data_IF_556270452640
#
_entry.id   IF_556270452640
#
_cell.length_a   1.000
_cell.length_b   1.000
_cell.length_c   1.000
_cell.angle_alpha   90.00
_cell.angle_beta   90.00
_cell.angle_gamma   90.00
#
_symmetry.space_group_name_H-M   'P 1'
#
loop_
_entity.id
_entity.type
_entity.pdbx_description
1 polymer ?
#
# COMPACT_ATOMS: atom_id res chain seq x y z
N UNK A 1 -24.68 21.41 5.82
CA UNK A 1 -25.28 23.02 5.45
C UNK A 1 -26.14 22.36 4.12
N UNK A 2 -27.34 23.15 4.40
CA UNK A 2 -28.42 22.84 3.24
C UNK A 2 -28.65 25.01 2.84
N UNK A 3 -28.27 24.79 1.69
CA UNK A 3 -28.75 25.66 0.80
C UNK A 3 -29.59 25.40 0.11
N UNK A 4 -30.28 26.60 -0.29
CA UNK A 4 -31.58 26.45 -1.21
C UNK A 4 -32.28 27.72 -1.54
N UNK A 5 -32.57 27.80 -3.29
CA UNK A 5 -33.25 28.79 -3.72
C UNK A 5 -34.63 29.31 -4.20
N UNK A 6 -35.17 28.25 -3.54
CA UNK A 6 -36.55 28.19 -3.41
C UNK A 6 -37.41 27.50 -4.13
N UNK A 7 -36.54 26.42 -5.21
CA UNK A 7 -36.95 25.68 -6.40
C UNK A 7 -35.95 24.50 -6.13
N UNK A 8 -34.57 24.36 -6.03
CA UNK A 8 -33.57 23.60 -5.83
C UNK A 8 -32.52 24.02 -4.41
N UNK A 9 -32.19 22.89 -3.94
CA UNK A 9 -31.45 22.10 -3.18
C UNK A 9 -29.77 22.01 -3.97
N UNK A 10 -29.36 23.20 -3.24
CA UNK A 10 -27.77 23.14 -3.56
C UNK A 10 -26.89 22.70 -2.76
N UNK A 11 -25.78 21.43 -3.18
CA UNK A 11 -25.19 20.36 -3.07
C UNK A 11 -23.35 21.30 -2.62
N UNK A 12 -23.26 21.11 -0.98
CA UNK A 12 -22.04 20.86 -1.08
C UNK A 12 -20.80 20.43 -1.47
N UNK A 13 -20.38 20.09 -2.08
CA UNK A 13 -19.07 20.11 -2.76
C UNK A 13 -17.41 20.09 -2.44
N UNK A 14 -16.59 19.14 -2.52
CA UNK A 14 -15.58 19.72 -2.40
C UNK A 14 -14.96 20.96 -3.36
N UNK A 15 -14.92 20.04 -4.12
CA UNK A 15 -14.69 21.59 -6.14
C UNK A 15 -15.77 21.26 -6.90
N UNK A 16 -15.63 22.15 -7.67
CA UNK A 16 -16.78 22.40 -9.21
C UNK A 16 -15.63 21.37 -10.16
N UNK A 17 -15.33 20.66 -10.23
CA UNK A 17 -14.32 20.20 -11.73
C UNK A 17 -14.97 18.91 -11.77
N UNK A 18 -15.82 18.06 -11.31
CA UNK A 18 -16.35 17.05 -11.99
C UNK A 18 -18.05 17.43 -12.01
N UNK A 19 -18.57 18.92 -11.78
CA UNK A 19 -19.89 19.16 -12.02
C UNK A 19 -20.32 19.94 -12.92
N UNK A 20 -21.30 19.07 -13.75
CA UNK A 20 -21.88 19.34 -15.31
C UNK A 20 -22.90 20.73 -14.72
N UNK A 21 -22.40 21.40 -16.01
CA UNK A 21 -23.37 22.72 -15.91
C UNK A 21 -24.91 23.30 -15.19
N UNK A 22 -25.38 22.19 -14.98
CA UNK A 22 -26.71 22.33 -14.59
C UNK A 22 -26.74 21.68 -13.45
N UNK A 23 -25.57 20.95 -12.39
CA UNK A 23 -25.69 20.63 -11.15
C UNK A 23 -25.92 21.73 -10.44
N UNK A 24 -26.64 21.65 -9.25
CA UNK A 24 -26.94 23.32 -8.33
C UNK A 24 -25.66 22.21 -7.12
N UNK A 25 -24.54 23.00 -7.57
CA UNK A 25 -23.31 22.52 -6.58
C UNK A 25 -22.37 23.75 -6.51
N UNK A 26 -22.35 23.85 -4.90
CA UNK A 26 -21.71 25.02 -4.00
C UNK A 26 -20.47 24.36 -3.48
N UNK A 27 -19.24 25.53 -3.85
CA UNK A 27 -17.61 25.13 -2.57
C UNK A 27 -18.29 26.08 -1.51
N UNK A 28 -17.59 25.55 -0.30
CA UNK A 28 -17.79 26.17 0.90
C UNK A 28 -16.07 26.65 1.10
N UNK A 29 -15.85 27.76 1.08
CA UNK A 29 -14.50 28.20 1.26
C UNK A 29 -14.29 29.14 2.35
N UNK A 30 -13.38 28.48 3.65
CA UNK A 30 -13.28 29.03 4.80
C UNK A 30 -12.23 29.95 4.81
N UNK A 31 -12.34 31.46 5.39
CA UNK A 31 -11.52 32.07 5.49
C UNK A 31 -10.93 32.00 7.17
N UNK A 32 -9.70 32.22 7.06
CA UNK A 32 -9.04 32.73 8.43
C UNK A 32 -9.77 33.54 9.40
N UNK A 33 -10.89 34.18 9.19
CA UNK A 33 -11.31 35.15 10.09
C UNK A 33 -12.76 34.46 10.81
N UNK A 34 -13.18 33.16 10.21
CA UNK A 34 -13.93 32.66 10.41
C UNK A 34 -15.39 32.56 9.42
N UNK A 35 -15.06 33.79 8.69
CA UNK A 35 -15.58 33.65 7.47
C UNK A 35 -15.80 32.21 6.33
N UNK A 36 -17.57 31.86 6.14
CA UNK A 36 -17.24 30.97 4.98
C UNK A 36 -17.78 31.65 3.93
N UNK A 37 -17.02 31.48 2.93
CA UNK A 37 -17.14 32.40 1.34
C UNK A 37 -17.95 30.76 0.93
N UNK A 38 -19.35 31.11 0.05
CA UNK A 38 -19.77 30.14 -0.89
C UNK A 38 -19.87 30.44 -1.79
N UNK A 39 -19.39 29.78 -2.81
CA UNK A 39 -19.12 29.90 -4.59
C UNK A 39 -19.92 28.55 -5.28
N UNK A 40 -20.84 29.00 -5.53
CA UNK A 40 -21.32 28.53 -6.28
C UNK A 40 -20.72 27.97 -8.12
N UNK A 41 -21.76 27.71 -9.01
CA UNK A 41 -20.69 27.35 -10.37
C UNK A 41 -21.28 28.67 -11.03
N UNK A 42 -20.30 28.33 -12.35
CA UNK A 42 -19.71 28.98 -13.14
C UNK A 42 -21.00 29.35 -14.76
N UNK A 43 -21.54 28.05 -14.60
CA UNK A 43 -22.14 28.26 -15.66
C UNK A 43 -21.73 26.96 -16.83
N UNK A 44 -20.30 26.76 -16.39
CA UNK A 44 -19.74 25.65 -16.90
C UNK A 44 -19.29 24.46 -16.14
N UNK A 45 -18.63 24.87 -15.06
CA UNK A 45 -18.41 23.65 -13.75
C UNK A 45 -19.53 23.97 -12.47
N UNK A 46 -20.25 23.19 -12.57
CA UNK A 46 -21.86 23.54 -12.23
C UNK A 46 -22.22 24.50 -12.40
N UNK A 47 -23.59 25.17 -11.57
CA UNK A 47 -24.88 25.71 -12.38
C UNK A 47 -24.79 27.33 -11.84
N UNK A 48 -24.71 28.30 -12.73
CA UNK A 48 -24.85 29.53 -12.16
C UNK A 48 -26.02 29.66 -11.56
N UNK A 49 -26.06 30.59 -10.49
CA UNK A 49 -27.36 30.54 -9.81
C UNK A 49 -28.04 32.09 -10.73
N UNK A 50 -29.00 31.75 -11.57
CA UNK A 50 -30.57 32.90 -11.73
C UNK A 50 -29.74 34.41 -11.29
N UNK A 51 -29.71 35.32 -12.42
CA UNK A 51 -29.80 36.48 -11.57
C UNK A 51 -30.77 37.22 -10.88
N UNK A 52 -30.85 37.75 -9.41
CA UNK A 52 -31.83 37.66 -8.83
C UNK A 52 -32.64 36.88 -7.68
N UNK A 53 -31.76 35.69 -7.77
CA UNK A 53 -32.47 34.18 -7.14
C UNK A 53 -32.33 35.02 -5.86
N UNK A 54 -32.65 34.36 -4.48
CA UNK A 54 -32.54 34.71 -3.44
C UNK A 54 -31.70 33.44 -2.30
N UNK A 55 -30.45 33.58 -2.29
CA UNK A 55 -30.40 31.61 -1.96
C UNK A 55 -30.41 31.43 -0.25
N UNK A 56 -31.08 30.84 0.43
CA UNK A 56 -31.25 30.95 1.39
C UNK A 56 -30.42 29.15 2.22
N UNK A 57 -29.85 29.92 3.14
CA UNK A 57 -28.68 29.14 3.83
C UNK A 57 -29.41 28.51 5.49
N UNK A 58 -28.90 27.12 5.36
CA UNK A 58 -29.42 26.91 6.84
C UNK A 58 -28.03 26.54 7.52
N UNK A 59 -26.68 26.89 7.90
CA UNK A 59 -25.63 26.72 8.33
C UNK A 59 -25.89 25.63 10.07
N UNK A 60 -24.92 25.37 10.45
CA UNK A 60 -24.67 24.64 11.75
C UNK A 60 -23.68 25.64 12.29
N UNK A 61 -23.85 26.27 13.31
CA UNK A 61 -22.58 27.15 13.76
C UNK A 61 -22.17 26.73 15.16
N UNK A 62 -20.74 26.93 15.37
CA UNK A 62 -19.92 26.32 16.70
C UNK A 62 -19.54 25.09 16.26
N UNK A 63 -18.62 24.56 17.26
CA UNK A 63 -17.59 23.53 16.88
C UNK A 63 -16.72 23.55 18.21
N UNK A 64 -15.46 23.25 17.74
CA UNK A 64 -14.18 23.27 18.43
C UNK A 64 -14.54 22.44 19.69
N UNK A 65 -13.31 22.56 20.32
CA UNK A 65 -13.64 21.59 22.17
C UNK A 65 -15.28 21.59 22.73
N UNK A 66 -15.47 23.42 22.48
CA UNK A 66 -16.24 23.77 23.86
C UNK A 66 -17.63 22.76 23.43
N UNK A 67 -17.68 22.39 22.21
CA UNK A 67 -18.93 21.43 21.86
C UNK A 67 -18.66 20.21 22.47
N UNK A 68 -17.77 20.19 23.45
CA UNK A 68 -17.97 18.27 24.29
C UNK A 68 -18.39 18.61 25.36
N UNK A 69 -18.83 18.26 25.68
CA UNK A 69 -19.94 18.40 27.18
C UNK A 69 -20.34 17.02 27.54
N UNK A 70 -20.02 16.66 29.23
CA UNK A 70 -20.51 15.78 29.79
C UNK A 70 -22.35 15.45 29.55
N UNK A 71 -22.50 14.33 29.87
CA UNK A 71 -23.54 13.85 29.97
C UNK A 71 -24.60 14.80 31.07
N UNK A 72 -26.03 14.79 30.37
CA UNK A 72 -26.97 15.77 31.17
C UNK A 72 -26.78 17.11 31.04
N UNK A 73 -26.10 17.42 30.52
CA UNK A 73 -25.39 19.18 30.13
C UNK A 73 -26.62 19.84 28.98
N UNK A 74 -26.79 19.23 27.93
CA UNK A 74 -28.05 19.61 26.95
C UNK A 74 -29.18 19.35 26.91
N UNK A 75 -29.95 20.22 27.85
CA UNK A 75 -31.37 20.34 28.26
C UNK A 75 -32.34 21.18 27.87
N UNK A 76 -31.43 21.69 26.73
CA UNK A 76 -32.57 22.54 26.37
C UNK A 76 -33.23 22.50 25.13
N UNK A 77 -34.07 21.82 24.68
CA UNK A 77 -35.11 22.20 23.40
C UNK A 77 -34.93 23.16 22.44
N UNK A 78 -34.54 23.66 21.59
CA UNK A 78 -34.94 25.03 21.13
C UNK A 78 -35.66 24.70 19.70
N UNK A 79 -36.91 25.25 19.82
CA UNK A 79 -38.08 25.08 18.72
C UNK A 79 -37.39 25.37 17.26
N UNK A 80 -38.29 25.45 16.32
CA UNK A 80 -37.70 24.93 14.54
C UNK A 80 -38.96 25.72 14.09
N UNK A 81 -38.99 26.07 12.97
CA UNK A 81 -39.85 26.90 12.05
C UNK A 81 -41.42 25.42 11.77
N UNK A 82 -40.57 24.38 11.66
CA UNK A 82 -41.29 23.07 11.53
C UNK A 82 -41.80 22.07 12.69
N UNK A 83 -41.89 22.93 13.70
CA UNK A 83 -41.40 22.18 15.29
C UNK A 83 -41.67 22.52 16.35
N UNK A 84 -42.46 23.02 17.35
CA UNK A 84 -42.49 23.42 18.45
C UNK A 84 -42.18 21.95 19.68
N UNK A 85 -41.76 22.63 20.55
CA UNK A 85 -40.96 21.96 21.57
C UNK A 85 -42.62 21.14 22.34
N UNK A 86 -43.33 20.58 22.61
CA UNK A 86 -44.61 20.10 23.30
C UNK A 86 -44.33 20.51 24.98
N UNK A 87 -45.75 21.08 25.42
CA UNK A 87 -45.29 21.27 26.64
C UNK A 87 -45.24 20.12 27.51
N UNK A 88 -44.53 19.76 28.67
CA UNK A 88 -44.66 18.94 29.75
C UNK A 88 -42.93 17.51 28.70
N UNK A 89 -42.54 18.17 27.78
CA UNK A 89 -41.35 17.40 27.25
C UNK A 89 -40.18 17.98 27.72
N UNK A 90 -39.16 17.27 28.56
CA UNK A 90 -37.86 17.71 28.96
C UNK A 90 -36.87 16.69 27.75
N UNK A 91 -35.75 17.54 27.56
CA UNK A 91 -34.43 16.97 27.02
C UNK A 91 -33.64 16.46 27.30
N UNK A 92 -32.47 15.51 27.77
CA UNK A 92 -31.01 15.54 28.05
C UNK A 92 -30.63 14.83 27.45
N UNK A 93 -29.13 14.60 27.28
CA UNK A 93 -28.07 14.11 26.35
C UNK A 93 -27.99 13.19 27.41
N UNK A 94 -28.11 11.61 27.49
CA UNK A 94 -27.41 10.50 28.51
C UNK A 94 -26.09 10.20 28.48
N UNK A 95 -25.69 10.41 27.04
CA UNK A 95 -24.65 10.12 27.08
C UNK A 95 -23.31 11.47 26.44
N UNK A 96 -22.16 12.05 26.84
CA UNK A 96 -21.59 13.21 26.38
C UNK A 96 -21.52 13.44 25.10
N UNK A 97 -21.84 14.29 24.98
CA UNK A 97 -21.04 15.03 23.38
C UNK A 97 -19.79 14.95 23.21
N UNK A 98 -19.46 14.44 22.30
CA UNK A 98 -17.97 14.51 21.66
C UNK A 98 -17.87 14.61 20.54
N UNK A 99 -16.26 15.18 19.74
CA UNK A 99 -15.93 14.93 18.52
C UNK A 99 -15.58 16.52 18.11
N UNK A 100 -16.00 17.05 18.99
CA UNK A 100 -15.71 18.92 18.96
C UNK A 100 -14.35 19.27 18.44
N UNK A 101 -13.64 19.53 17.40
CA UNK A 101 -12.05 19.64 17.85
C UNK A 101 -12.24 20.83 17.07
N UNK A 102 -11.41 21.79 17.35
CA UNK A 102 -10.98 23.62 17.19
C UNK A 102 -9.83 23.57 16.09
N UNK A 103 -10.07 24.55 15.25
CA UNK A 103 -9.78 24.57 13.87
C UNK A 103 -8.30 24.82 13.82
N UNK A 104 -7.47 24.44 13.35
CA UNK A 104 -6.03 24.20 13.31
C UNK A 104 -5.38 25.81 13.43
N UNK A 105 -4.74 25.96 13.56
CA UNK A 105 -4.19 27.62 13.93
C UNK A 105 -3.71 27.89 12.61
N UNK A 106 -3.27 29.20 12.74
CA UNK A 106 -2.44 29.79 11.35
C UNK A 106 -1.34 29.58 10.97
N UNK A 107 -0.85 29.36 12.78
CA UNK A 107 0.72 29.30 12.42
C UNK A 107 0.81 27.88 12.77
N UNK A 108 0.57 26.77 13.06
CA UNK A 108 1.01 25.22 12.67
C UNK A 108 0.39 24.90 11.08
N UNK A 109 -0.71 25.61 10.41
CA UNK A 109 -0.99 25.68 9.32
C UNK A 109 0.10 26.30 8.25
N UNK A 110 0.84 27.30 8.47
CA UNK A 110 2.44 27.56 8.00
C UNK A 110 3.33 26.90 7.98
N UNK A 111 3.10 26.25 8.95
CA UNK A 111 4.48 24.94 9.51
C UNK A 111 4.35 24.12 8.76
N UNK A 112 2.98 23.47 8.25
CA UNK A 112 2.51 22.31 7.81
C UNK A 112 1.84 22.47 6.18
N UNK A 113 1.69 23.85 5.77
CA UNK A 113 1.25 24.08 4.40
C UNK A 113 2.92 24.08 3.27
N UNK A 114 3.59 24.22 3.46
CA UNK A 114 4.94 24.03 2.79
C UNK A 114 5.36 22.24 2.72
N UNK A 115 5.02 21.77 3.29
CA UNK A 115 5.13 20.25 3.40
C UNK A 115 3.98 19.35 2.53
N UNK A 116 2.78 20.24 2.49
CA UNK A 116 1.92 20.04 1.65
C UNK A 116 1.87 20.07 -0.10
N UNK A 117 2.61 21.22 -0.11
CA UNK A 117 2.67 21.85 -0.97
C UNK A 117 4.07 21.20 -2.11
N UNK A 118 4.71 20.43 -1.04
CA UNK A 118 5.69 19.78 -1.46
C UNK A 118 5.73 18.25 -1.58
N UNK A 119 4.71 18.30 -0.82
CA UNK A 119 4.17 16.27 -1.75
C UNK A 119 3.09 16.56 -3.24
N UNK A 120 3.88 15.96 -3.65
CA UNK A 120 3.86 15.32 -5.39
C UNK A 120 1.99 14.43 -5.35
N UNK A 121 1.06 15.27 -5.64
CA UNK A 121 -0.26 14.50 -5.93
C UNK A 121 -0.49 14.16 -7.13
N UNK A 122 1.29 13.63 -7.96
CA UNK A 122 0.56 13.14 -9.64
C UNK A 122 2.26 12.39 -10.01
N UNK A 123 1.28 11.90 -10.26
CA UNK A 123 2.39 10.55 -10.96
C UNK A 123 2.61 11.29 -12.75
N UNK A 124 4.23 11.47 -12.60
CA UNK A 124 4.66 11.77 -13.80
C UNK A 124 5.20 10.83 -14.45
N UNK A 125 6.37 10.83 -13.84
CA UNK A 125 8.07 9.71 -14.34
C UNK A 125 6.95 7.83 -13.94
N UNK A 126 7.70 7.24 -14.57
CA UNK A 126 7.83 5.97 -13.78
C UNK A 126 7.66 5.57 -12.72
N UNK A 127 9.27 6.41 -12.12
CA UNK A 127 10.06 6.04 -10.98
C UNK A 127 8.23 6.72 -9.37
N UNK A 128 7.53 8.07 -10.40
CA UNK A 128 6.42 8.30 -9.39
C UNK A 128 5.06 7.62 -9.27
N UNK A 129 5.33 6.87 -10.43
CA UNK A 129 3.52 5.45 -10.55
C UNK A 129 4.53 4.52 -9.64
N UNK A 130 5.36 3.72 -9.41
CA UNK A 130 5.83 2.99 -8.80
C UNK A 130 5.34 3.59 -6.92
N UNK A 131 6.44 4.69 -6.62
CA UNK A 131 5.94 5.20 -5.40
C UNK A 131 4.82 5.78 -5.01
N UNK A 132 3.98 5.83 -6.00
CA UNK A 132 2.43 6.41 -5.78
C UNK A 132 1.74 5.01 -5.51
N UNK A 133 2.20 3.40 -6.14
CA UNK A 133 2.01 2.58 -5.74
C UNK A 133 2.03 1.81 -4.70
N UNK A 134 3.31 2.17 -4.07
CA UNK A 134 4.22 2.05 -2.53
C UNK A 134 3.41 2.33 -1.41
N UNK A 135 2.53 3.34 -1.79
CA UNK A 135 2.03 3.87 -0.73
C UNK A 135 0.43 2.87 -0.18
N UNK A 136 0.25 1.89 -0.90
CA UNK A 136 -0.49 1.17 -0.44
C UNK A 136 -0.30 0.06 0.36
N UNK A 137 -0.62 -0.26 1.83
CA UNK A 137 0.14 -0.96 2.65
C UNK A 137 0.03 -2.51 2.22
N UNK A 138 -0.33 -2.90 1.31
CA UNK A 138 -0.41 -4.66 0.87
C UNK A 138 0.51 -4.64 -0.31
N UNK A 139 1.48 -3.22 -0.37
CA UNK A 139 2.15 -3.43 -1.55
C UNK A 139 3.60 -3.18 -1.05
N UNK A 140 4.82 -4.46 -0.71
CA UNK A 140 6.09 -3.95 -0.20
C UNK A 140 7.10 -2.94 -1.21
N UNK A 141 6.64 -3.66 -2.54
CA UNK A 141 7.46 -2.60 -3.37
C UNK A 141 6.89 -2.59 -5.14
N UNK A 142 6.73 -1.20 -5.29
CA UNK A 142 6.47 -1.32 -6.99
C UNK A 142 7.78 -1.37 -7.99
N UNK A 143 7.45 -1.73 -9.63
CA UNK A 143 8.72 -0.69 -10.20
C UNK A 143 7.40 -0.81 -11.55
N UNK A 144 7.94 0.39 -12.17
CA UNK A 144 7.02 1.32 -13.36
C UNK A 144 7.87 1.72 -14.41
N UNK A 145 7.43 1.03 -15.52
CA UNK A 145 8.36 1.58 -16.49
C UNK A 145 7.11 1.61 -17.86
N UNK A 146 7.85 2.44 -18.76
CA UNK A 146 6.75 3.28 -20.04
C UNK A 146 6.82 1.80 -21.06
N UNK A 147 5.64 1.17 -21.54
CA UNK A 147 5.64 0.09 -22.37
C UNK A 147 4.97 0.93 -24.08
N UNK A 148 5.52 0.62 -24.99
CA UNK A 148 4.87 0.79 -25.86
C UNK A 148 3.20 -0.36 -26.05
N UNK A 149 1.95 0.41 -25.86
CA UNK A 149 0.66 -0.46 -26.20
C UNK A 149 0.22 -0.87 -26.97
N UNK A 150 0.96 -0.19 -28.19
CA UNK A 150 0.65 -1.09 -30.01
C UNK A 150 0.24 0.57 -30.48
N UNK A 151 -0.31 1.46 -30.00
CA UNK A 151 -0.73 2.67 -30.32
C UNK A 151 -0.32 4.36 -29.30
N UNK A 152 -0.31 4.03 -28.35
CA UNK A 152 0.08 4.76 -27.63
C UNK A 152 1.60 4.17 -26.42
N UNK A 153 1.92 5.17 -25.65
CA UNK A 153 2.79 4.64 -24.46
C UNK A 153 1.70 4.21 -23.18
N UNK A 154 1.86 3.36 -22.72
CA UNK A 154 1.15 3.42 -20.76
C UNK A 154 2.31 3.51 -19.76
N UNK A 155 1.86 3.36 -18.73
CA UNK A 155 2.37 3.18 -17.35
C UNK A 155 2.61 1.81 -16.95
N UNK A 156 3.23 0.51 -17.37
CA UNK A 156 2.96 -0.63 -17.02
C UNK A 156 3.77 -0.44 -15.04
N UNK A 157 2.77 -0.76 -14.37
CA UNK A 157 3.59 -0.96 -13.00
C UNK A 157 3.11 -2.81 -12.48
N UNK A 158 4.63 -2.86 -12.45
CA UNK A 158 4.42 -4.23 -11.47
C UNK A 158 4.52 -4.40 -10.07
N UNK A 159 3.51 -4.82 -9.21
CA UNK A 159 3.45 -4.85 -7.95
C UNK A 159 4.30 -5.96 -7.55
N UNK A 160 4.82 -5.87 -6.39
CA UNK A 160 5.39 -6.71 -5.22
C UNK A 160 4.89 -7.11 -3.85
N UNK A 161 3.44 -7.79 -3.59
CA UNK A 161 2.28 -7.40 -2.90
C UNK A 161 3.28 -7.85 -1.44
N UNK A 162 2.68 -7.49 -0.09
CA UNK A 162 3.42 -8.13 0.63
C UNK A 162 2.86 -9.56 1.16
N UNK A 163 3.03 -10.58 1.66
CA UNK A 163 2.94 -11.83 1.42
C UNK A 163 1.37 -12.28 2.06
N UNK A 164 1.22 -11.59 3.63
CA UNK A 164 -0.42 -11.50 3.94
C UNK A 164 -1.49 -10.84 2.80
N UNK A 165 -0.82 -10.59 1.71
CA UNK A 165 -1.79 -9.71 0.93
C UNK A 165 -1.80 -10.22 -0.64
N UNK A 166 -0.89 -11.12 -0.59
CA UNK A 166 -0.70 -12.54 -1.80
C UNK A 166 -1.81 -12.98 -2.26
N UNK A 167 -2.41 -12.60 -3.22
CA UNK A 167 -3.48 -13.56 -3.57
C UNK A 167 -4.84 -12.92 -3.36
N UNK A 168 -4.76 -11.88 -2.81
CA UNK A 168 -6.08 -10.78 -2.56
C UNK A 168 -6.61 -10.62 -3.76
N UNK A 169 -7.29 -10.82 -4.33
CA UNK A 169 -8.25 -10.03 -5.69
C UNK A 169 -8.60 -8.30 -5.38
N UNK A 170 -8.79 -8.16 -4.28
CA UNK A 170 -8.80 -6.72 -3.98
C UNK A 170 -7.40 -5.94 -3.92
N UNK A 171 -6.23 -6.02 -3.71
CA UNK A 171 -5.29 -5.24 -3.84
C UNK A 171 -5.20 -4.50 -5.50
N UNK A 172 -5.27 -5.31 -6.45
CA UNK A 172 -4.89 -4.58 -7.94
C UNK A 172 -5.99 -3.23 -8.20
N UNK A 173 -7.74 -3.50 -7.88
CA UNK A 173 -8.39 -2.92 -8.19
C UNK A 173 -7.89 -1.65 -6.86
N UNK A 174 -7.43 -1.46 -5.59
CA UNK A 174 -7.20 -0.28 -4.73
C UNK A 174 -6.10 0.53 -5.38
N UNK A 175 -5.49 -0.36 -5.59
CA UNK A 175 -3.80 0.49 -6.55
C UNK A 175 -4.10 1.01 -8.02
N UNK A 176 -4.84 0.07 -8.16
CA UNK A 176 -5.50 1.15 -9.49
C UNK A 176 -6.22 2.47 -9.44
N UNK A 177 -7.02 2.36 -8.14
CA UNK A 177 -7.84 3.16 -8.00
C UNK A 177 -6.99 4.62 -7.00
N UNK A 178 -5.94 4.65 -6.90
CA UNK A 178 -5.01 5.33 -6.40
C UNK A 178 -3.89 5.83 -7.12
N UNK A 179 -3.67 5.09 -8.08
CA UNK A 179 -3.03 5.65 -9.17
C UNK A 179 -3.60 6.11 -10.21
N UNK A 180 -5.25 5.95 -10.32
CA UNK A 180 -6.08 6.52 -11.33
C UNK A 180 -6.04 8.06 -10.54
N UNK A 181 -6.18 8.28 -9.62
CA UNK A 181 -6.37 9.72 -8.81
C UNK A 181 -4.90 10.46 -9.10
N UNK A 182 -3.70 10.03 -9.23
CA UNK A 182 -2.99 10.78 -9.14
C UNK A 182 -1.81 10.52 -10.15
N UNK A 183 -2.28 9.76 -11.48
CA UNK A 183 -1.52 9.73 -12.91
C UNK A 183 -2.19 10.99 -13.62
N UNK A 184 -1.69 11.45 -14.97
CA UNK A 184 -1.48 12.71 -15.76
C UNK A 184 -3.06 11.66 -16.38
N UNK A 185 -3.79 12.99 -16.61
CA UNK A 185 -4.97 12.36 -17.94
C UNK A 185 -4.54 12.29 -19.16
N UNK A 186 -5.24 11.26 -19.72
CA UNK A 186 -4.64 10.67 -21.03
C UNK A 186 -3.18 10.05 -21.26
N UNK A 187 -3.25 9.77 -19.85
CA UNK A 187 -1.79 8.90 -19.38
C UNK A 187 -2.71 7.23 -19.29
N UNK A 188 -2.25 6.45 -19.38
CA UNK A 188 -2.68 4.72 -19.37
C UNK A 188 -1.84 3.93 -18.30
N UNK A 189 -2.64 3.50 -17.43
CA UNK A 189 -1.99 2.65 -16.64
C UNK A 189 -2.32 1.41 -16.38
N UNK A 190 -1.28 0.47 -16.84
CA UNK A 190 -1.53 -0.91 -16.51
C UNK A 190 -0.75 -1.52 -15.46
N UNK A 191 -1.61 -2.84 -14.65
CA UNK A 191 -0.92 -3.04 -13.43
C UNK A 191 -0.59 -4.76 -13.92
N UNK A 192 1.05 -5.48 -13.98
CA UNK A 192 1.28 -6.32 -14.04
C UNK A 192 1.87 -6.97 -13.12
N UNK A 193 1.87 -8.53 -13.17
CA UNK A 193 1.96 -9.31 -12.21
C UNK A 193 3.56 -9.56 -12.03
N UNK A 194 4.62 -9.46 -11.05
CA UNK A 194 5.80 -9.72 -10.84
C UNK A 194 6.38 -10.97 -12.16
N UNK A 195 7.61 -10.75 -12.42
CA UNK A 195 8.07 -12.05 -12.94
C UNK A 195 8.83 -13.10 -11.61
N UNK A 196 8.32 -14.04 -11.35
CA UNK A 196 8.71 -15.05 -10.47
C UNK A 196 10.25 -15.74 -11.42
N UNK A 197 11.13 -15.70 -10.79
CA UNK A 197 11.99 -16.61 -11.39
C UNK A 197 12.42 -17.91 -9.99
N UNK A 198 11.96 -19.03 -10.31
CA UNK A 198 12.17 -20.25 -9.34
C UNK A 198 13.71 -20.49 -9.47
N UNK A 199 14.17 -20.92 -8.42
CA UNK A 199 15.52 -21.31 -8.15
C UNK A 199 15.95 -22.67 -7.75
N UNK A 200 16.84 -23.36 -8.37
CA UNK A 200 17.18 -24.15 -8.48
C UNK A 200 18.89 -24.59 -7.49
N UNK A 201 18.73 -24.62 -5.73
CA UNK A 201 19.41 -24.92 -4.89
C UNK A 201 19.90 -25.82 -4.25
N UNK A 202 21.02 -26.51 -4.46
CA UNK A 202 21.41 -27.99 -3.77
C UNK A 202 22.34 -27.57 -3.11
N UNK A 203 22.98 -27.45 -2.05
CA UNK A 203 23.96 -27.45 -0.75
C UNK A 203 24.75 -28.65 -0.51
N UNK A 204 26.06 -28.86 -0.64
CA UNK A 204 27.29 -29.63 0.38
C UNK A 204 27.02 -29.22 1.80
N UNK A 205 26.30 -29.75 2.44
CA UNK A 205 26.57 -29.38 4.12
C UNK A 205 27.24 -30.75 5.06
N UNK A 206 28.19 -30.43 5.46
CA UNK A 206 29.38 -31.30 6.44
C UNK A 206 28.54 -30.65 8.09
N UNK A 207 28.02 -31.96 8.34
CA UNK A 207 27.43 -31.76 9.93
C UNK A 207 28.27 -32.16 10.94
N UNK A 208 28.60 -30.74 11.59
CA UNK A 208 29.46 -30.99 12.92
C UNK A 208 29.26 -32.46 14.10
N UNK A 209 30.18 -32.57 14.58
CA UNK A 209 30.26 -33.76 15.74
C UNK A 209 29.60 -33.41 16.65
N UNK A 210 28.57 -34.62 16.85
CA UNK A 210 27.91 -34.44 18.19
C UNK A 210 25.96 -33.85 17.86
N UNK A 211 25.88 -33.90 16.56
CA UNK A 211 25.07 -33.44 15.85
C UNK A 211 24.42 -34.59 14.72
N UNK A 212 23.42 -35.05 15.26
CA UNK A 212 22.44 -35.21 14.45
C UNK A 212 22.12 -35.62 12.83
N UNK A 213 22.17 -36.10 11.61
CA UNK A 213 22.05 -34.98 10.35
C UNK A 213 20.89 -34.89 9.94
N UNK A 214 19.67 -35.52 10.78
CA UNK A 214 18.26 -35.56 10.66
C UNK A 214 17.81 -34.36 11.28
N UNK A 215 18.55 -33.68 11.92
CA UNK A 215 18.10 -32.91 13.18
C UNK A 215 18.91 -31.35 12.59
N UNK A 216 19.58 -32.18 11.79
CA UNK A 216 20.34 -30.61 10.84
C UNK A 216 19.68 -30.49 9.90
N UNK A 217 19.30 -30.63 8.99
CA UNK A 217 18.37 -30.91 8.00
C UNK A 217 17.07 -30.13 8.11
N UNK A 218 16.34 -31.16 9.50
CA UNK A 218 15.02 -30.54 9.37
C UNK A 218 15.15 -28.85 10.43
N UNK A 219 16.41 -28.14 10.78
CA UNK A 219 17.09 -26.89 10.62
C UNK A 219 17.22 -25.89 9.55
N UNK A 220 17.94 -26.76 9.05
CA UNK A 220 17.70 -25.93 7.55
C UNK A 220 16.83 -25.90 6.87
N UNK A 221 16.40 -26.85 6.98
CA UNK A 221 14.59 -26.77 5.93
C UNK A 221 14.29 -26.02 6.53
N UNK A 222 13.50 -25.53 7.89
CA UNK A 222 12.61 -24.57 8.68
C UNK A 222 13.20 -22.81 8.29
N UNK A 223 15.22 -22.90 8.34
CA UNK A 223 15.46 -21.28 8.46
C UNK A 223 15.89 -20.88 6.60
N UNK A 224 15.89 -21.93 5.42
CA UNK A 224 15.74 -21.47 4.52
C UNK A 224 14.38 -21.74 3.91
N UNK A 225 13.21 -21.59 4.56
CA UNK A 225 11.92 -21.92 4.12
C UNK A 225 11.17 -20.57 3.79
N UNK A 226 10.01 -20.23 3.25
CA UNK A 226 9.47 -19.06 3.04
C UNK A 226 8.35 -18.65 4.08
N UNK A 227 8.23 -19.64 5.20
CA UNK A 227 7.77 -19.15 6.72
C UNK A 227 7.94 -18.03 7.36
N UNK A 228 6.73 -17.43 8.29
CA UNK A 228 7.64 -16.88 9.71
C UNK A 228 7.96 -18.21 10.62
N UNK A 229 9.16 -18.09 11.27
CA UNK A 229 9.41 -18.93 11.83
C UNK A 229 9.13 -18.72 13.27
N UNK A 230 9.13 -19.79 14.15
CA UNK A 230 8.74 -19.69 15.60
C UNK A 230 9.06 -18.60 16.67
N UNK A 231 10.36 -18.14 16.40
CA UNK A 231 10.61 -16.97 16.53
C UNK A 231 10.37 -15.61 16.31
N UNK A 232 9.38 -15.27 15.31
CA UNK A 232 9.25 -14.43 14.60
C UNK A 232 9.90 -14.26 13.37
N UNK A 233 11.06 -14.27 13.36
CA UNK A 233 11.89 -14.15 12.05
C UNK A 233 11.35 -14.83 10.89
N UNK A 234 11.76 -14.09 9.59
CA UNK A 234 11.68 -14.83 8.61
C UNK A 234 11.94 -15.36 7.83
N UNK A 235 12.15 -17.08 7.15
CA UNK A 235 12.96 -17.70 6.66
C UNK A 235 13.48 -17.19 5.26
N UNK A 236 14.23 -17.53 5.04
CA UNK A 236 15.76 -17.21 4.08
C UNK A 236 14.81 -16.86 2.63
N UNK A 237 13.51 -17.28 2.27
CA UNK A 237 13.50 -17.42 0.93
C UNK A 237 11.74 -16.79 1.38
N UNK A 238 11.61 -16.21 2.14
CA UNK A 238 10.30 -15.83 2.46
C UNK A 238 9.77 -14.71 1.74
N UNK A 239 8.87 -14.87 1.00
CA UNK A 239 8.42 -13.58 0.32
C UNK A 239 9.04 -11.99 0.49
N UNK A 240 8.06 -11.86 1.61
CA UNK A 240 8.99 -10.73 1.98
C UNK A 240 10.20 -10.25 2.66
N UNK A 241 11.14 -10.57 2.04
CA UNK A 241 12.80 -10.70 1.97
C UNK A 241 13.13 -10.34 0.96
N UNK A 242 12.50 -11.08 -0.68
CA UNK A 242 13.15 -11.49 -1.06
C UNK A 242 11.99 -10.38 -2.75
N UNK A 243 11.97 -8.88 -3.03
CA UNK A 243 11.75 -7.91 -4.17
C UNK A 243 12.77 -7.78 -5.12
N UNK A 244 11.97 -7.08 -6.09
CA UNK A 244 12.33 -6.59 -7.46
C UNK A 244 14.02 -6.08 -7.89
N UNK A 245 14.48 -6.80 -8.35
CA UNK A 245 15.90 -6.84 -8.76
C UNK A 245 16.94 -7.00 -7.89
N UNK A 246 16.68 -7.49 -6.91
CA UNK A 246 17.19 -8.24 -6.03
C UNK A 246 17.94 -9.21 -6.15
N UNK A 247 19.62 -9.24 -6.22
CA UNK A 247 19.91 -10.81 -6.58
C UNK A 247 20.36 -11.41 -4.97
N UNK A 248 20.37 -12.60 -5.55
CA UNK A 248 20.82 -13.46 -4.08
C UNK A 248 22.34 -13.76 -4.73
N UNK A 249 22.71 -13.60 -3.07
CA UNK A 249 24.15 -13.65 -2.76
C UNK A 249 24.80 -15.32 -2.21
N UNK A 250 25.77 -15.69 -2.92
CA UNK A 250 26.02 -17.07 -2.46
C UNK A 250 26.70 -16.40 -0.97
N UNK A 251 27.27 -15.80 -0.42
CA UNK A 251 27.38 -15.24 1.13
C UNK A 251 26.73 -15.21 1.69
N UNK A 252 25.75 -14.31 1.31
CA UNK A 252 24.55 -14.54 2.39
C UNK A 252 23.38 -15.60 2.77
N UNK A 253 23.72 -16.70 1.36
CA UNK A 253 22.88 -18.35 1.70
C UNK A 253 24.05 -18.37 2.70
N UNK A 254 25.53 -18.43 2.15
CA UNK A 254 26.60 -19.47 3.29
C UNK A 254 26.35 -18.95 4.59
N UNK A 255 25.75 -17.89 4.37
CA UNK A 255 25.82 -17.14 6.46
C UNK A 255 24.72 -17.23 7.08
N UNK A 256 23.75 -17.73 6.57
CA UNK A 256 22.52 -18.37 6.82
C UNK A 256 22.59 -19.47 7.10
N UNK A 257 22.78 -20.64 6.52
CA UNK A 257 23.08 -21.75 6.26
C UNK A 257 24.17 -22.08 7.30
N UNK A 258 25.51 -21.60 7.69
CA UNK A 258 26.20 -21.53 8.89
C UNK A 258 25.60 -21.06 9.97
N UNK A 259 24.66 -20.37 10.60
CA UNK A 259 24.25 -19.75 11.82
C UNK A 259 23.53 -20.78 12.03
N UNK A 260 23.23 -22.00 11.30
CA UNK A 260 22.39 -23.05 12.04
C UNK A 260 23.20 -23.79 12.39
N UNK A 261 22.87 -23.71 14.41
CA UNK A 261 23.46 -25.01 15.17
C UNK A 261 23.66 -26.03 14.35
N UNK A 262 25.11 -26.76 14.37
CA UNK A 262 25.13 -28.10 13.67
C UNK A 262 26.49 -28.25 12.51
N UNK A 263 26.15 -27.08 11.86
CA UNK A 263 26.59 -26.97 10.74
C UNK A 263 27.99 -26.77 10.66
N UNK A 264 29.15 -27.34 10.21
CA UNK A 264 30.36 -27.22 9.96
C UNK A 264 30.83 -26.51 8.72
N UNK A 265 30.38 -26.75 7.99
CA UNK A 265 30.94 -26.56 6.78
C UNK A 265 29.88 -26.41 5.73
N UNK A 266 29.94 -25.45 4.56
CA UNK A 266 28.99 -25.42 3.42
C UNK A 266 29.61 -25.54 1.77
N UNK A 267 29.49 -26.32 1.17
CA UNK A 267 30.14 -26.53 -0.23
C UNK A 267 29.16 -26.11 -1.21
N UNK A 268 29.17 -25.06 -2.19
CA UNK A 268 28.20 -24.27 -3.08
C UNK A 268 28.93 -24.34 -4.55
N UNK A 269 28.37 -25.14 -4.99
CA UNK A 269 28.72 -25.39 -6.47
C UNK A 269 27.73 -25.49 -7.52
N UNK A 270 28.02 -25.93 -8.63
CA UNK A 270 26.61 -26.14 -9.91
C UNK A 270 27.94 -27.04 -10.55
N UNK A 271 27.82 -28.83 -10.48
CA UNK A 271 28.23 -29.89 -10.48
C UNK A 271 27.55 -31.15 -10.26
N UNK A 272 27.54 -31.41 -11.58
CA UNK A 272 26.40 -32.75 -11.87
C UNK A 272 26.89 -33.98 -11.59
N UNK A 273 27.65 -34.28 -11.29
CA UNK A 273 28.51 -34.82 -10.24
C UNK A 273 28.27 -35.35 -8.76
N UNK A 274 28.57 -34.44 -8.33
CA UNK A 274 28.38 -34.00 -6.34
C UNK A 274 26.74 -34.18 -6.79
N UNK A 275 26.02 -33.17 -7.24
CA UNK A 275 24.58 -32.99 -7.51
C UNK A 275 24.29 -31.61 -6.91
N UNK A 276 25.33 -30.74 -6.65
CA UNK A 276 25.28 -29.31 -6.34
C UNK A 276 24.91 -28.38 -7.39
N UNK A 277 23.54 -27.41 -6.71
CA UNK A 277 22.92 -26.54 -7.40
C UNK A 277 22.96 -25.26 -6.92
N UNK A 278 23.59 -24.11 -7.81
CA UNK A 278 23.17 -22.93 -7.22
C UNK A 278 23.05 -22.11 -8.81
N UNK A 279 21.50 -21.94 -9.28
CA UNK A 279 21.39 -21.13 -10.48
C UNK A 279 19.78 -21.00 -10.53
N UNK A 280 19.26 -20.80 -11.73
CA UNK A 280 17.94 -20.64 -12.10
C UNK A 280 17.56 -22.01 -12.60
N UNK A 281 16.15 -22.44 -11.59
CA UNK A 281 15.73 -23.27 -12.42
C UNK A 281 15.55 -23.47 -13.66
N UNK A 282 15.55 -24.71 -14.51
CA UNK A 282 15.23 -24.73 -15.63
C UNK A 282 15.90 -24.04 -16.66
N UNK A 283 17.05 -23.67 -16.27
CA UNK A 283 18.37 -22.69 -17.17
C UNK A 283 19.81 -23.49 -17.08
N UNK A 284 20.30 -23.64 -18.13
CA UNK A 284 21.95 -23.98 -17.76
C UNK A 284 22.32 -23.25 -17.12
N UNK A 285 23.62 -23.84 -16.66
CA UNK A 285 24.73 -22.66 -15.48
C UNK A 285 25.01 -21.50 -16.24
N UNK A 286 25.09 -20.07 -15.88
CA UNK A 286 25.58 -18.55 -16.13
C UNK A 286 26.41 -18.34 -15.88
N UNK A 287 27.85 -19.35 -15.01
CA UNK A 287 28.52 -18.64 -14.00
C UNK A 287 28.04 -17.43 -12.94
N UNK A 288 26.95 -17.96 -12.17
CA UNK A 288 26.56 -18.12 -11.12
C UNK A 288 27.31 -17.80 -9.76
N UNK A 289 27.87 -19.40 -9.72
CA UNK A 289 28.56 -19.57 -8.53
C UNK A 289 30.00 -18.90 -8.84
N UNK A 290 30.61 -18.65 -10.33
CA UNK A 290 32.01 -17.90 -10.25
C UNK A 290 32.19 -16.78 -10.19
N UNK A 291 30.35 -15.83 -10.03
CA UNK A 291 30.37 -14.65 -9.50
C UNK A 291 29.85 -14.23 -8.46
N UNK A 292 29.54 -15.59 -7.85
CA UNK A 292 29.07 -15.65 -6.16
C UNK A 292 27.87 -15.26 -5.85
N UNK A 293 26.67 -15.06 -7.15
CA UNK A 293 25.61 -14.72 -7.30
C UNK A 293 24.78 -14.87 -8.14
N UNK A 294 23.01 -14.81 -8.33
CA UNK A 294 22.51 -15.13 -9.45
C UNK A 294 21.69 -13.80 -9.05
N UNK A 295 21.44 -13.22 -10.48
CA UNK A 295 20.95 -11.20 -10.43
C UNK A 295 19.46 -11.56 -11.05
N UNK A 296 19.27 -10.96 -10.21
CA UNK A 296 17.33 -10.48 -10.91
C UNK A 296 17.36 -9.24 -11.73
N UNK A 297 16.80 -9.05 -12.73
CA UNK A 297 16.41 -7.87 -13.78
C UNK A 297 15.33 -7.16 -12.76
N UNK A 298 14.90 -5.83 -13.13
CA UNK A 298 13.85 -5.02 -12.26
C UNK A 298 12.86 -5.44 -12.02
N UNK A 299 12.38 -6.28 -12.75
CA UNK A 299 11.02 -7.06 -12.79
C UNK A 299 11.02 -8.37 -11.93
N UNK A 300 12.01 -8.78 -11.77
CA UNK A 300 12.19 -10.16 -11.19
C UNK A 300 12.28 -10.56 -9.71
N UNK A 301 11.40 -11.40 -9.32
CA UNK A 301 11.67 -11.90 -7.95
C UNK A 301 11.93 -12.77 -7.67
N UNK A 302 13.58 -13.52 -7.30
CA UNK A 302 13.45 -14.69 -6.61
C UNK A 302 13.01 -15.80 -6.28
N UNK A 303 12.85 -16.92 -6.34
CA UNK A 303 11.85 -17.71 -5.64
C UNK A 303 12.52 -19.53 -5.41
N UNK A 304 12.25 -19.68 -3.84
CA UNK A 304 12.57 -20.97 -4.17
C UNK A 304 11.72 -21.89 -2.68
N UNK A 305 10.53 -21.91 -3.11
CA UNK A 305 9.58 -22.39 -1.83
C UNK A 305 9.66 -23.87 -1.68
N UNK A 306 10.49 -24.56 -2.16
CA UNK A 306 10.39 -26.53 -1.77
C UNK A 306 9.24 -26.74 -1.87
N UNK A 307 8.38 -26.35 -2.08
CA UNK A 307 6.89 -26.79 -2.00
C UNK A 307 6.76 -27.61 -2.74
N UNK A 308 5.97 -29.01 -1.98
CA UNK A 308 6.00 -30.29 -2.96
C UNK A 308 4.77 -30.32 -4.02
N UNK A 309 3.92 -29.40 -4.20
CA UNK A 309 3.06 -29.64 -4.50
C UNK A 309 2.79 -28.63 -5.80
N UNK A 310 3.99 -27.24 -5.86
CA UNK A 310 4.44 -26.21 -7.08
C UNK A 310 5.58 -26.44 -6.87
N UNK A 311 6.39 -28.01 -7.53
CA UNK A 311 7.98 -27.82 -7.96
C UNK A 311 8.21 -27.03 -8.59
N UNK A 312 7.38 -26.18 -9.48
CA UNK A 312 8.11 -24.95 -10.31
C UNK A 312 8.37 -23.92 -9.78
N UNK A 313 8.02 -23.76 -8.55
CA UNK A 313 8.44 -22.06 -7.50
C UNK A 313 9.87 -22.53 -7.29
N UNK A 314 10.58 -23.06 -7.62
CA UNK A 314 12.07 -23.52 -6.98
C UNK A 314 11.91 -24.32 -6.00
N UNK A 315 13.25 -24.50 -5.66
CA UNK A 315 13.91 -25.63 -4.84
C UNK A 315 14.84 -25.79 -4.27
N UNK A 316 14.90 -26.03 -2.80
CA UNK A 316 16.17 -26.40 -1.58
C UNK A 316 16.18 -27.45 -1.61
N UNK A 317 17.30 -27.89 -1.65
CA UNK A 317 18.01 -29.17 -1.13
C UNK A 317 19.32 -29.10 -0.75
N UNK A 318 19.62 -30.50 0.23
CA UNK A 318 20.93 -30.63 1.16
C UNK A 318 21.40 -32.03 0.45
N UNK A 319 22.77 -32.06 0.52
CA UNK A 319 23.65 -33.41 0.42
C UNK A 319 24.22 -33.48 1.99
N UNK A 320 23.76 -34.01 2.79
CA UNK A 320 24.27 -34.09 4.13
C UNK A 320 25.80 -35.50 4.21
N UNK A 321 26.77 -34.75 4.78
CA UNK A 321 28.08 -35.74 4.78
C UNK A 321 28.31 -35.35 6.67
N UNK A 322 29.32 -36.40 7.24
CA UNK A 322 29.70 -36.26 8.51
C UNK A 322 28.32 -36.98 9.70
N UNK A 323 29.06 -35.78 10.82
CA UNK A 323 27.82 -36.64 11.72
C UNK A 323 28.31 -37.76 12.35
N UNK A 324 28.09 -37.77 14.12
CA UNK A 324 28.34 -38.63 14.82
C UNK A 324 27.39 -39.49 14.66
#
# INVERSE_FOLDING_TARGET
MLLDDGSRTWTPVPDLLASGRLDPHVVAEPEATGVLRLRPGDGINGRRPAPGVTLTAWPRVGGGIAGNVGADVLTLALPTAAWTVPAGVSVSNPLPATGGVDPESVDEVKELAPYAFRTQLRAVTSADHAATAEENPGVQRAVARRRWAGSWYAQEVTLDPVARRAGDPTLAAEVAALLDVRRLAGTDVELAPPAHVPLEIALGICVADGHLAADVERRLRAELSTRVLPDGRLGFFHPDRLTFGQSLYVSDLVAAVMAVPGVGYVEVADDEATGLRFRRLGRPPAGEVARGRIDAAAREVLRADSDPSNPEYGRVAFRLRGGA
#
